data_IF_665052375660
#
_entry.id   IF_665052375660
#
_cell.length_a   1.000
_cell.length_b   1.000
_cell.length_c   1.000
_cell.angle_alpha   90.00
_cell.angle_beta   90.00
_cell.angle_gamma   90.00
#
_symmetry.space_group_name_H-M   'P 1'
#
loop_
_entity.id
_entity.type
_entity.pdbx_description
1 polymer ?
#
# COMPACT_ATOMS: atom_id res chain seq x y z
N UNK A 1 -3.85 15.22 -45.97
CA UNK A 1 -3.43 13.82 -46.37
C UNK A 1 -2.40 13.33 -46.61
N UNK A 2 -2.08 12.41 -45.92
CA UNK A 2 -0.88 12.42 -45.07
C UNK A 2 -0.63 10.47 -44.31
N UNK A 3 -0.57 9.47 -45.49
CA UNK A 3 -0.26 8.21 -45.07
C UNK A 3 0.95 8.00 -44.41
N UNK A 4 0.55 7.05 -43.09
CA UNK A 4 1.34 6.35 -42.21
C UNK A 4 1.75 4.92 -42.66
N UNK A 5 2.89 4.67 -43.00
CA UNK A 5 3.61 3.66 -43.28
C UNK A 5 3.96 2.80 -42.42
N UNK A 6 3.28 1.42 -42.82
CA UNK A 6 3.54 0.05 -41.58
C UNK A 6 4.45 -0.25 -42.26
N UNK A 7 5.54 -0.22 -41.48
CA UNK A 7 6.97 -0.90 -41.72
C UNK A 7 6.60 -2.25 -41.67
N UNK A 8 6.28 -3.20 -42.45
CA UNK A 8 6.47 -4.67 -42.23
C UNK A 8 8.01 -5.33 -42.56
N UNK A 9 8.36 -5.61 -41.41
CA UNK A 9 10.28 -6.91 -41.29
C UNK A 9 9.56 -8.14 -41.66
N UNK A 10 10.08 -8.72 -43.17
CA UNK A 10 9.94 -9.97 -43.18
C UNK A 10 11.19 -10.33 -42.74
N UNK A 11 11.68 -11.04 -41.64
CA UNK A 11 12.51 -11.44 -41.49
C UNK A 11 12.95 -13.35 -41.47
N UNK A 12 13.43 -13.79 -43.08
CA UNK A 12 13.44 -15.12 -43.87
C UNK A 12 14.06 -15.90 -42.18
N UNK A 13 13.72 -16.95 -42.76
CA UNK A 13 14.26 -18.08 -41.56
C UNK A 13 15.33 -18.61 -41.92
N UNK A 14 16.76 -18.98 -41.55
CA UNK A 14 17.62 -20.00 -41.63
C UNK A 14 17.99 -20.80 -40.41
N UNK A 15 17.60 -21.70 -39.44
CA UNK A 15 18.14 -22.73 -38.76
C UNK A 15 18.94 -22.40 -37.44
N UNK A 16 18.03 -23.07 -36.29
CA UNK A 16 18.72 -23.40 -35.00
C UNK A 16 17.98 -22.13 -33.96
N UNK A 17 17.37 -23.22 -33.28
CA UNK A 17 16.81 -23.00 -31.93
C UNK A 17 17.62 -21.76 -31.00
N UNK A 18 16.75 -20.75 -30.90
CA UNK A 18 16.88 -19.72 -29.92
C UNK A 18 15.21 -18.71 -30.14
N UNK A 19 14.20 -19.06 -30.49
CA UNK A 19 12.93 -17.87 -30.60
C UNK A 19 12.25 -18.04 -28.93
N UNK A 20 12.97 -19.35 -28.28
CA UNK A 20 11.84 -19.78 -27.19
C UNK A 20 12.26 -18.19 -25.50
N UNK A 21 13.22 -17.69 -26.00
CA UNK A 21 13.66 -16.75 -24.72
C UNK A 21 12.85 -15.30 -25.33
N UNK A 22 13.16 -14.68 -26.54
CA UNK A 22 12.74 -13.32 -27.15
C UNK A 22 10.87 -13.20 -26.86
N UNK A 23 10.21 -13.94 -26.78
CA UNK A 23 8.77 -14.04 -26.29
C UNK A 23 8.01 -14.00 -24.95
N UNK A 24 9.10 -14.65 -24.08
CA UNK A 24 8.74 -14.66 -22.82
C UNK A 24 9.34 -12.92 -22.05
N UNK A 25 10.56 -12.48 -22.71
CA UNK A 25 10.63 -11.50 -21.83
C UNK A 25 10.32 -10.27 -22.42
N UNK A 26 9.43 -10.43 -23.53
CA UNK A 26 8.56 -9.05 -24.33
C UNK A 26 6.60 -9.37 -23.14
N UNK A 27 6.54 -10.36 -23.10
CA UNK A 27 5.18 -10.55 -22.66
C UNK A 27 5.45 -9.88 -20.58
N UNK A 28 6.58 -10.71 -20.49
CA UNK A 28 6.94 -9.67 -18.91
C UNK A 28 6.94 -8.25 -18.78
N UNK A 29 8.20 -7.54 -19.47
CA UNK A 29 8.78 -6.54 -19.95
C UNK A 29 6.49 -5.91 -19.88
N UNK A 30 6.06 -6.22 -21.13
CA UNK A 30 5.04 -5.73 -21.31
C UNK A 30 3.88 -5.67 -20.06
N UNK A 31 3.84 -6.87 -19.19
CA UNK A 31 2.87 -7.47 -17.95
C UNK A 31 3.18 -6.50 -16.79
N UNK A 32 4.84 -6.11 -16.81
CA UNK A 32 5.41 -5.12 -15.49
C UNK A 32 5.15 -3.45 -15.58
N UNK A 33 5.01 -2.91 -16.99
CA UNK A 33 4.91 -2.25 -17.76
C UNK A 33 3.11 -1.32 -17.72
N UNK A 34 2.25 -2.42 -17.84
CA UNK A 34 1.06 -2.52 -17.52
C UNK A 34 0.03 -2.27 -16.42
N UNK A 35 1.02 -3.36 -15.21
CA UNK A 35 1.27 -3.26 -13.66
C UNK A 35 1.74 -1.63 -12.93
N UNK A 36 2.59 -1.19 -13.40
CA UNK A 36 2.81 -0.13 -13.08
C UNK A 36 2.12 1.36 -13.44
N UNK A 37 1.73 1.25 -14.63
CA UNK A 37 0.78 2.20 -14.83
C UNK A 37 -0.32 2.52 -14.30
N UNK A 38 -1.21 1.13 -14.02
CA UNK A 38 -2.17 0.77 -13.03
C UNK A 38 -1.99 1.20 -11.62
N UNK A 39 -0.76 0.56 -10.77
CA UNK A 39 -0.25 1.80 -10.14
C UNK A 39 -0.61 3.03 -9.65
N UNK A 40 0.26 3.50 -10.77
CA UNK A 40 0.58 5.14 -10.87
C UNK A 40 -1.03 5.60 -11.05
N UNK A 41 -1.86 4.69 -12.18
CA UNK A 41 -3.45 5.30 -11.67
C UNK A 41 -4.13 5.40 -10.89
N UNK A 42 -3.95 4.24 -9.96
CA UNK A 42 -4.33 4.38 -8.56
C UNK A 42 -3.74 5.14 -7.82
N UNK A 43 -2.65 4.90 -7.70
CA UNK A 43 -2.35 6.46 -6.47
C UNK A 43 -2.53 8.43 -7.13
N UNK A 44 -2.98 7.99 -8.04
CA UNK A 44 -3.33 9.48 -8.37
C UNK A 44 -4.86 9.52 -8.35
N UNK A 45 -5.59 8.11 -8.20
CA UNK A 45 -6.88 8.48 -7.32
C UNK A 45 -7.43 8.52 -6.25
N UNK A 46 -5.98 7.36 -5.05
CA UNK A 46 -5.68 7.52 -3.90
C UNK A 46 -5.97 8.64 -3.54
N UNK A 47 -4.55 9.84 -3.94
CA UNK A 47 -4.58 11.20 -3.44
C UNK A 47 -5.61 11.92 -3.62
N UNK A 48 -6.36 11.64 -4.58
CA UNK A 48 -7.69 12.62 -4.96
C UNK A 48 -9.00 12.69 -4.08
N UNK A 49 -8.30 11.28 -2.96
CA UNK A 49 -9.66 10.97 -2.27
C UNK A 49 -10.66 9.80 -2.61
N UNK A 50 -10.63 9.86 -3.95
CA UNK A 50 -11.37 8.42 -4.84
C UNK A 50 -10.53 7.28 -4.64
N UNK A 51 -10.81 6.48 -3.18
CA UNK A 51 -10.76 5.20 -2.58
C UNK A 51 -11.15 4.15 -3.65
N UNK A 52 -12.40 4.70 -3.83
CA UNK A 52 -13.32 3.39 -4.40
C UNK A 52 -12.12 3.20 -6.37
N UNK A 53 -12.38 4.32 -7.05
CA UNK A 53 -11.66 4.09 -7.87
C UNK A 53 -10.15 3.74 -8.02
N UNK A 54 -9.41 3.83 -7.10
CA UNK A 54 -8.28 3.62 -6.75
C UNK A 54 -8.31 2.12 -6.86
N UNK A 55 -9.14 1.56 -5.52
CA UNK A 55 -9.23 0.22 -5.33
C UNK A 55 -9.70 -0.83 -7.26
N UNK A 56 -10.44 0.11 -7.45
CA UNK A 56 -10.84 -0.41 -8.69
C UNK A 56 -9.96 -1.01 -9.79
N UNK A 57 -8.30 0.11 -10.08
CA UNK A 57 -7.74 0.07 -11.12
C UNK A 57 -6.56 -0.98 -10.84
N UNK A 58 -6.64 -1.39 -9.44
CA UNK A 58 -6.12 -2.77 -8.86
C UNK A 58 -6.53 -4.42 -8.74
N UNK A 59 -8.04 -3.69 -9.80
CA UNK A 59 -9.31 -4.75 -9.59
C UNK A 59 -9.57 -5.23 -8.40
N UNK A 60 -9.66 -4.35 -7.45
CA UNK A 60 -10.07 -4.33 -5.64
C UNK A 60 -11.10 -4.19 -5.82
N UNK A 61 -12.07 -4.88 -5.18
CA UNK A 61 -13.44 -4.01 -4.48
C UNK A 61 -12.92 -4.15 -2.75
N UNK A 62 -13.80 -3.09 -2.29
CA UNK A 62 -13.48 -2.76 -1.36
C UNK A 62 -14.92 -3.47 -0.53
N UNK A 63 -14.80 -4.43 0.33
CA UNK A 63 -15.93 -5.00 1.23
C UNK A 63 -16.27 -4.53 1.87
N UNK A 64 -15.30 -4.04 2.96
CA UNK A 64 -15.24 -3.28 4.54
C UNK A 64 -14.66 -2.02 4.74
N UNK A 65 -14.83 -1.36 5.38
CA UNK A 65 -13.94 -0.62 5.96
C UNK A 65 -14.59 0.13 7.37
N UNK A 66 -13.71 0.69 8.08
CA UNK A 66 -13.96 1.39 9.55
C UNK A 66 -12.76 2.54 9.77
N UNK A 67 -13.51 3.87 10.04
CA UNK A 67 -12.85 5.07 10.19
C UNK A 67 -12.96 5.27 11.56
N UNK A 68 -11.82 5.51 12.39
CA UNK A 68 -11.53 6.27 13.89
C UNK A 68 -10.95 7.45 13.60
N UNK A 69 -11.36 8.85 14.21
CA UNK A 69 -10.44 9.92 14.10
C UNK A 69 -10.03 10.16 15.65
N UNK A 70 -9.07 10.78 15.56
CA UNK A 70 -8.92 11.29 17.48
C UNK A 70 -8.91 10.36 18.43
N UNK A 71 -7.84 9.59 17.73
CA UNK A 71 -7.11 8.46 18.34
C UNK A 71 -6.11 9.21 19.84
N UNK A 72 -5.90 8.18 20.59
CA UNK A 72 -4.59 9.02 21.88
C UNK A 72 -3.18 8.37 21.50
N UNK A 73 -2.73 8.80 21.12
CA UNK A 73 -1.51 8.18 20.49
C UNK A 73 -0.50 7.72 21.12
N UNK A 74 -0.28 7.83 22.83
CA UNK A 74 0.51 6.99 23.53
C UNK A 74 -0.53 5.59 23.92
N UNK A 75 -1.83 5.60 23.78
CA UNK A 75 -2.75 4.55 23.60
C UNK A 75 -2.55 3.47 22.94
N UNK A 76 -2.68 3.98 21.49
CA UNK A 76 -2.43 3.10 20.36
C UNK A 76 -1.31 2.83 19.80
N UNK A 77 -0.59 2.59 20.33
CA UNK A 77 1.16 2.52 20.10
C UNK A 77 1.74 1.66 21.31
N UNK A 78 2.73 0.99 21.14
CA UNK A 78 3.51 0.32 21.91
C UNK A 78 4.83 0.36 21.82
N UNK A 79 6.15 -0.15 22.56
CA UNK A 79 7.65 -0.13 22.56
C UNK A 79 7.87 1.51 22.16
N UNK A 80 8.86 1.37 21.64
CA UNK A 80 9.66 3.01 21.49
C UNK A 80 8.92 4.01 20.95
N UNK A 81 7.75 4.08 20.51
CA UNK A 81 7.06 4.53 19.50
C UNK A 81 5.93 5.16 20.86
N UNK A 82 5.59 4.13 21.37
CA UNK A 82 4.61 4.44 22.83
C UNK A 82 5.45 5.61 23.58
N UNK A 83 6.69 5.45 24.24
CA UNK A 83 7.98 5.97 24.93
C UNK A 83 7.85 7.34 24.17
N UNK A 84 8.12 7.37 22.62
CA UNK A 84 8.45 8.52 21.52
C UNK A 84 7.06 9.54 22.01
N UNK A 85 5.72 8.57 22.00
CA UNK A 85 4.26 10.08 22.32
C UNK A 85 3.85 10.43 23.29
N UNK A 86 5.02 9.78 24.63
CA UNK A 86 4.48 10.35 25.96
C UNK A 86 5.71 11.15 26.11
N UNK A 87 6.58 11.54 25.41
CA UNK A 87 7.55 13.17 25.12
C UNK A 87 7.30 13.68 24.47
N UNK A 88 6.89 13.06 23.54
CA UNK A 88 6.46 14.26 22.41
C UNK A 88 4.70 14.02 21.37
N UNK A 89 3.87 14.55 22.62
CA UNK A 89 2.55 14.37 22.11
C UNK A 89 1.99 14.44 20.48
N UNK A 90 1.45 13.92 19.87
CA UNK A 90 0.75 13.89 18.61
C UNK A 90 -0.05 15.10 18.79
N UNK A 91 -0.56 16.10 17.12
CA UNK A 91 -1.60 16.67 17.73
C UNK A 91 -3.19 15.55 16.98
N UNK A 92 -2.76 14.98 16.15
CA UNK A 92 -3.82 14.17 15.90
C UNK A 92 -3.49 12.82 15.64
N UNK A 93 -4.34 11.83 15.60
CA UNK A 93 -3.92 10.46 15.40
C UNK A 93 -5.53 9.95 14.87
N UNK A 94 -5.49 9.57 13.51
CA UNK A 94 -6.36 9.09 12.55
C UNK A 94 -6.21 8.16 11.96
N UNK A 95 -7.26 6.69 11.84
CA UNK A 95 -6.91 5.47 11.28
C UNK A 95 -8.17 4.69 10.73
N UNK A 96 -7.83 4.23 9.38
CA UNK A 96 -8.43 3.47 8.53
C UNK A 96 -8.01 1.74 8.12
N UNK A 97 -9.01 1.09 9.21
CA UNK A 97 -9.17 -0.21 8.82
C UNK A 97 -10.32 -0.44 7.42
N UNK A 98 -9.58 -0.91 6.19
CA UNK A 98 -10.51 -1.62 5.19
C UNK A 98 -10.07 -3.42 4.67
N UNK A 99 -10.80 -3.62 3.86
CA UNK A 99 -11.02 -5.36 3.23
C UNK A 99 -11.27 -4.71 2.58
N UNK A 100 -10.13 -5.60 1.36
CA UNK A 100 -10.44 -5.67 -0.15
C UNK A 100 -10.25 -6.63 -0.64
N UNK A 101 -11.52 -7.27 -1.58
CA UNK A 101 -11.12 -8.57 -2.47
C UNK A 101 -10.72 -8.63 -3.69
N UNK A 102 -10.14 -9.11 -4.15
CA UNK A 102 -9.70 -8.98 -6.11
C UNK A 102 -11.20 -10.08 -6.59
N UNK A 103 -10.65 -10.78 -8.25
CA UNK A 103 -11.57 -11.43 -8.65
C UNK A 103 -11.45 -12.80 -8.52
N UNK A 104 -10.41 -13.24 -7.74
CA UNK A 104 -9.98 -14.63 -7.31
C UNK A 104 -10.32 -14.49 -5.91
N UNK A 105 -10.89 -14.00 -5.35
CA UNK A 105 -11.70 -14.06 -4.14
C UNK A 105 -10.55 -14.21 -3.03
N UNK A 106 -9.28 -13.65 -3.43
CA UNK A 106 -8.65 -13.57 -2.47
C UNK A 106 -9.27 -12.24 -1.56
N UNK A 107 -8.58 -12.35 0.15
CA UNK A 107 -9.17 -10.89 0.36
C UNK A 107 -7.90 -10.38 1.13
N UNK A 108 -7.73 -9.38 1.14
CA UNK A 108 -6.78 -8.43 1.51
C UNK A 108 -7.59 -7.50 3.28
N UNK A 109 -6.80 -7.81 4.05
CA UNK A 109 -6.81 -6.59 4.98
C UNK A 109 -5.54 -5.18 4.60
N UNK A 110 -5.80 -4.13 5.57
CA UNK A 110 -5.17 -2.56 5.29
C UNK A 110 -5.51 -2.10 6.09
N UNK A 111 -4.39 -1.92 6.81
CA UNK A 111 -4.52 -0.22 7.86
C UNK A 111 -4.13 0.93 6.94
N UNK A 112 -4.47 1.89 7.47
CA UNK A 112 -3.61 3.41 7.20
C UNK A 112 -3.89 3.95 8.47
N UNK A 113 -2.55 4.93 8.97
CA UNK A 113 -2.39 5.58 10.35
C UNK A 113 -2.36 7.08 10.14
N UNK A 114 -2.65 8.13 9.74
CA UNK A 114 -2.02 9.16 10.30
C UNK A 114 -1.97 10.11 11.12
N UNK A 115 -0.61 10.09 11.54
CA UNK A 115 -0.38 10.70 12.85
C UNK A 115 0.30 12.24 12.50
N UNK A 116 -0.48 13.57 12.71
CA UNK A 116 -0.11 14.72 12.52
C UNK A 116 0.74 14.88 13.96
N UNK A 117 2.08 15.61 13.65
CA UNK A 117 2.93 15.84 14.86
C UNK A 117 2.88 17.29 15.15
N UNK A 118 3.86 17.92 16.39
CA UNK A 118 3.90 19.23 16.41
C UNK A 118 4.90 20.17 15.37
N UNK A 119 5.87 19.00 14.92
CA UNK A 119 6.84 19.87 13.98
C UNK A 119 7.15 18.46 12.70
N UNK A 120 7.89 19.08 12.30
CA UNK A 120 8.12 18.42 10.94
C UNK A 120 9.49 17.49 11.17
N UNK A 121 10.63 17.74 12.62
CA UNK A 121 11.25 17.32 12.81
C UNK A 121 10.72 16.09 13.67
N UNK A 122 9.93 16.62 14.78
CA UNK A 122 9.14 15.50 15.06
C UNK A 122 8.29 14.04 14.79
N UNK A 123 7.71 14.94 13.28
CA UNK A 123 7.61 13.52 12.16
C UNK A 123 8.40 13.03 12.11
N UNK A 124 9.39 13.49 11.27
CA UNK A 124 10.77 12.48 11.15
C UNK A 124 11.41 11.57 12.25
N UNK A 125 11.28 11.86 12.97
CA UNK A 125 11.45 11.12 14.50
C UNK A 125 10.84 10.13 14.64
N UNK A 126 9.91 10.64 14.77
CA UNK A 126 8.59 9.41 14.54
C UNK A 126 8.60 8.34 13.72
N UNK A 127 8.61 8.42 12.22
CA UNK A 127 9.00 7.97 11.04
C UNK A 127 10.12 6.91 11.10
N UNK A 128 11.03 7.56 11.56
CA UNK A 128 12.47 6.79 12.10
C UNK A 128 12.65 5.62 13.05
N UNK A 129 11.79 6.08 13.89
CA UNK A 129 11.42 4.85 14.25
C UNK A 129 10.27 3.76 14.10
N UNK A 130 9.26 4.18 13.37
CA UNK A 130 8.43 3.43 12.80
C UNK A 130 9.18 2.44 11.57
N UNK A 131 9.99 2.83 10.94
CA UNK A 131 11.03 2.38 10.07
C UNK A 131 12.22 1.50 10.17
N UNK A 132 12.04 1.16 11.82
CA UNK A 132 13.29 0.00 12.62
C UNK A 132 12.04 -0.54 13.31
N UNK A 133 12.66 -1.87 12.96
CA UNK A 133 11.92 -2.85 13.06
C UNK A 133 12.35 -3.20 14.56
N UNK A 134 11.42 -3.71 15.00
CA UNK A 134 11.23 -4.05 16.53
C UNK A 134 11.67 -2.91 17.75
N UNK A 135 11.45 -1.38 16.95
CA UNK A 135 11.31 -0.37 17.93
C UNK A 135 9.83 -0.12 18.45
N UNK A 136 8.49 -0.95 18.21
CA UNK A 136 7.48 -0.70 18.41
C UNK A 136 6.60 -0.19 17.12
N UNK A 137 5.48 -0.01 17.72
CA UNK A 137 4.42 0.59 16.24
C UNK A 137 3.22 1.21 16.72
N UNK A 138 2.33 2.00 15.97
CA UNK A 138 1.03 2.28 16.01
C UNK A 138 0.36 1.04 15.35
N UNK A 139 -0.13 0.72 16.92
CA UNK A 139 -1.27 -0.44 16.56
C UNK A 139 -2.59 0.05 15.87
N UNK A 140 -2.94 -0.93 14.63
CA UNK A 140 -4.12 -0.51 13.99
C UNK A 140 -5.35 -0.85 14.76
N UNK A 141 -6.25 -0.11 15.06
CA UNK A 141 -7.27 -0.02 15.64
C UNK A 141 -8.05 -1.09 15.02
N UNK A 142 -9.01 -2.06 16.13
CA UNK A 142 -10.21 -3.12 15.71
C UNK A 142 -9.44 -3.97 15.31
N UNK A 143 -8.13 -4.38 15.52
CA UNK A 143 -7.11 -5.66 14.99
C UNK A 143 -7.73 -6.74 15.73
N UNK A 144 -8.43 -6.17 17.12
CA UNK A 144 -8.62 -7.68 17.71
C UNK A 144 -10.14 -8.25 17.53
N UNK A 145 -10.65 -7.79 16.62
CA UNK A 145 -11.89 -8.68 15.82
C UNK A 145 -11.25 -9.38 14.88
N UNK A 146 -10.51 -9.04 13.93
CA UNK A 146 -9.42 -9.72 13.15
C UNK A 146 -8.88 -10.97 13.78
N UNK A 147 -7.95 -10.55 14.89
CA UNK A 147 -7.26 -11.48 15.93
C UNK A 147 -8.33 -12.42 16.41
N UNK A 148 -9.54 -12.46 16.44
CA UNK A 148 -10.50 -13.23 17.12
C UNK A 148 -10.39 -14.15 15.78
N UNK A 149 -10.38 -14.04 14.51
CA UNK A 149 -10.23 -15.05 13.40
C UNK A 149 -8.79 -15.04 12.77
N UNK A 150 -7.86 -15.09 14.14
CA UNK A 150 -6.62 -15.96 13.34
C UNK A 150 -5.51 -15.15 12.81
N UNK A 151 -6.13 -13.48 12.19
CA UNK A 151 -5.55 -12.55 11.76
C UNK A 151 -4.57 -11.40 12.24
N UNK A 152 -3.55 -11.50 11.79
CA UNK A 152 -2.74 -10.55 12.46
C UNK A 152 -2.06 -9.55 11.50
N UNK A 153 -1.50 -8.23 11.94
CA UNK A 153 -0.43 -7.84 10.59
C UNK A 153 0.61 -7.95 11.09
N UNK A 154 1.99 -8.19 9.68
CA UNK A 154 3.18 -9.04 10.03
C UNK A 154 4.32 -7.65 9.96
N UNK A 155 3.71 -6.42 9.41
CA UNK A 155 5.10 -5.64 9.13
C UNK A 155 5.83 -6.18 7.92
N UNK A 156 5.05 -7.38 7.35
CA UNK A 156 5.72 -7.15 5.56
C UNK A 156 5.55 -6.54 4.87
N UNK A 157 4.29 -6.35 4.35
CA UNK A 157 3.85 -5.51 3.05
C UNK A 157 3.77 -4.09 3.82
N UNK A 158 4.70 -3.20 4.98
CA UNK A 158 4.69 -1.84 5.35
C UNK A 158 5.28 -0.76 4.11
N UNK A 159 4.37 0.37 4.33
CA UNK A 159 4.81 1.48 3.64
C UNK A 159 4.90 2.65 5.01
N UNK A 160 5.66 3.58 4.93
CA UNK A 160 5.51 5.09 4.98
C UNK A 160 6.18 5.76 4.52
N UNK A 161 5.68 7.54 4.68
CA UNK A 161 5.81 8.74 4.15
C UNK A 161 6.20 9.74 4.84
N UNK A 162 6.39 10.75 5.23
CA UNK A 162 5.99 12.02 5.70
C UNK A 162 5.73 13.24 5.07
N UNK A 163 5.13 14.06 5.36
CA UNK A 163 4.54 15.41 4.42
C UNK A 163 4.16 16.38 5.85
N UNK A 164 5.88 17.59 5.88
CA UNK A 164 5.85 18.06 6.31
C UNK A 164 5.82 17.56 7.91
N UNK A 165 4.23 17.60 9.19
CA UNK A 165 3.90 17.57 10.28
C UNK A 165 3.31 16.05 10.14
N UNK A 166 3.28 15.51 9.16
CA UNK A 166 1.86 14.45 8.80
C UNK A 166 2.75 13.30 8.39
N UNK A 167 3.03 11.66 9.38
CA UNK A 167 3.31 10.97 9.13
C UNK A 167 1.73 10.00 8.83
N UNK A 168 2.06 9.65 7.64
CA UNK A 168 1.37 8.18 6.92
C UNK A 168 2.02 7.10 7.23
N UNK A 169 1.26 5.69 7.61
CA UNK A 169 1.65 4.34 7.98
C UNK A 169 0.77 3.60 7.58
N UNK A 170 0.92 2.42 6.36
CA UNK A 170 0.25 1.85 5.40
C UNK A 170 0.75 0.52 5.78
N UNK A 171 -0.43 -0.59 5.98
CA UNK A 171 0.55 -2.37 6.21
C UNK A 171 -0.44 -2.79 5.62
N UNK A 172 -0.45 -3.86 4.68
CA UNK A 172 -1.71 -5.12 4.63
C UNK A 172 -0.82 -6.59 4.59
N UNK A 173 -1.57 -7.23 4.68
CA UNK A 173 -1.68 -8.60 4.89
C UNK A 173 -2.99 -9.44 4.49
N UNK A 174 -2.38 -10.57 3.85
CA UNK A 174 -3.92 -11.13 3.27
C UNK A 174 -4.78 -11.85 4.49
N UNK A 175 -5.81 -12.07 4.47
CA UNK A 175 -6.81 -12.46 5.42
C UNK A 175 -7.51 -13.82 4.73
N UNK A 176 -7.52 -14.03 3.54
CA UNK A 176 -8.06 -14.93 2.83
C UNK A 176 -7.33 -15.30 1.60
N UNK A 177 -6.94 -16.69 0.79
CA UNK A 177 -6.35 -16.97 -0.77
C UNK A 177 -4.62 -16.64 -0.31
N UNK A 178 -3.71 -16.45 -1.35
CA UNK A 178 -2.68 -15.94 -1.38
C UNK A 178 -2.24 -15.10 -2.45
N UNK A 179 -2.84 -13.64 -2.58
CA UNK A 179 -1.87 -12.92 -3.25
C UNK A 179 -0.38 -12.97 -3.02
N UNK A 180 0.30 -12.59 -4.58
CA UNK A 180 1.95 -12.13 -4.11
C UNK A 180 2.47 -11.03 -3.04
N UNK A 181 3.03 -11.18 -2.75
CA UNK A 181 4.14 -10.15 -1.66
C UNK A 181 3.76 -8.97 -2.23
N UNK A 182 4.43 -8.79 -3.67
CA UNK A 182 4.61 -7.85 -4.56
C UNK A 182 2.85 -6.96 -4.85
N UNK A 183 2.19 -7.55 -4.63
CA UNK A 183 0.48 -7.42 -5.04
C UNK A 183 0.17 -6.43 -3.50
N UNK A 184 0.51 -7.18 -2.61
CA UNK A 184 0.62 -6.77 -1.44
C UNK A 184 1.22 -5.36 -1.11
N UNK A 185 2.43 -5.17 -1.06
CA UNK A 185 2.85 -4.27 -1.41
C UNK A 185 2.27 -2.88 -1.96
N UNK A 186 1.87 -3.15 -3.64
CA UNK A 186 0.96 -2.27 -4.34
C UNK A 186 0.15 -1.94 -3.53
N UNK A 187 -0.88 -2.90 -2.99
CA UNK A 187 -1.71 -2.07 -2.22
C UNK A 187 -1.46 -0.96 -0.73
N UNK A 188 -0.60 -1.56 -0.22
CA UNK A 188 -0.06 -0.94 0.47
C UNK A 188 0.47 0.40 0.71
N UNK A 189 1.44 0.56 -1.12
CA UNK A 189 1.66 1.88 -1.62
C UNK A 189 0.81 2.57 -2.05
N UNK A 190 -1.00 2.04 -2.60
CA UNK A 190 -1.65 3.18 -2.92
C UNK A 190 -2.76 3.58 -1.58
N UNK A 191 -2.70 2.29 -0.72
CA UNK A 191 -2.90 3.09 0.71
C UNK A 191 -2.52 4.19 1.37
N UNK A 192 -0.85 4.77 1.21
CA UNK A 192 -0.09 4.78 2.05
C UNK A 192 -0.31 6.80 1.28
N UNK A 193 -1.20 6.23 0.08
CA UNK A 193 -1.03 8.08 -0.52
C UNK A 193 -2.85 8.28 -0.55
N UNK A 194 -3.38 8.01 0.11
CA UNK A 194 -5.07 8.53 0.86
C UNK A 194 -4.73 9.83 2.19
N UNK A 195 -5.54 10.90 1.77
CA UNK A 195 -5.45 11.58 2.24
C UNK A 195 -6.22 11.55 3.64
N UNK A 196 -5.29 12.32 4.78
CA UNK A 196 -6.37 12.00 6.27
C UNK A 196 -7.86 12.65 5.60
N UNK A 197 -8.90 12.09 7.12
CA UNK A 197 -9.94 12.19 6.61
C UNK A 197 -10.69 13.39 7.16
#
# INVERSE_FOLDING_TARGET
MTAAALATVVAAASGGDTVASVGAGLDAATSKSVSDANTANSKKAARNGDRAEAWRRLALKEVRNKLKKELRCAVQSFGQVQQYFLRHPCQKLDQLLFVVQDTNGNTIAGSVTWVKMPSAESAAQLRGLEDTYGSGDVTPFGTEVLEAGGFRFTGKHYRSRQDGKLVVIAETDPVKGSPSDEFLKQVADVADVLPPP
#
